data_IF_592816349948
#
_entry.id   IF_592816349948
#
_cell.length_a   1.000
_cell.length_b   1.000
_cell.length_c   1.000
_cell.angle_alpha   90.00
_cell.angle_beta   90.00
_cell.angle_gamma   90.00
#
_symmetry.space_group_name_H-M   'P 1'
#
loop_
_entity.id
_entity.type
_entity.pdbx_description
1 polymer ?
#
# COMPACT_ATOMS: atom_id res chain seq x y z
N UNK A 1 -16.67 8.20 -0.72
CA UNK A 1 -15.86 7.36 0.17
C UNK A 1 -14.69 6.79 -1.15
N UNK A 2 -13.47 6.87 -0.70
CA UNK A 2 -12.20 6.45 -1.31
C UNK A 2 -12.21 4.90 -1.37
N UNK A 3 -12.39 4.57 -0.37
CA UNK A 3 -11.76 3.13 0.29
C UNK A 3 -11.80 2.87 1.57
N UNK A 4 -12.11 1.61 2.12
CA UNK A 4 -12.03 1.08 2.88
C UNK A 4 -11.18 0.25 3.62
N UNK A 5 -10.35 0.40 5.02
CA UNK A 5 -9.32 0.26 5.32
C UNK A 5 -9.71 -0.81 6.47
N UNK A 6 -9.93 -2.17 6.95
CA UNK A 6 -10.62 -2.79 8.12
C UNK A 6 -9.55 -3.08 9.11
N UNK A 7 -9.59 -3.36 10.18
CA UNK A 7 -8.90 -4.31 10.99
C UNK A 7 -8.40 -5.71 10.59
N UNK A 8 -7.86 -5.64 10.16
CA UNK A 8 -7.38 -7.28 9.61
C UNK A 8 -6.57 -8.13 10.90
N UNK A 9 -6.46 -7.55 11.97
CA UNK A 9 -5.23 -7.58 12.50
C UNK A 9 -5.00 -9.48 13.58
N UNK A 10 -5.78 -9.87 13.21
CA UNK A 10 -5.77 -11.50 13.50
C UNK A 10 -6.05 -12.86 12.96
N UNK A 11 -5.39 -12.32 11.44
CA UNK A 11 -6.41 -13.44 10.33
C UNK A 11 -4.80 -13.20 9.11
N UNK A 12 -3.55 -13.31 9.96
CA UNK A 12 -2.87 -13.13 8.73
C UNK A 12 -2.54 -13.80 7.49
N UNK A 13 -2.96 -13.96 6.13
CA UNK A 13 -3.27 -14.46 4.67
C UNK A 13 -2.25 -15.61 4.71
N UNK A 14 -1.36 -15.11 5.00
CA UNK A 14 0.06 -16.13 5.01
C UNK A 14 0.17 -17.11 6.49
N UNK A 15 -0.47 -17.03 6.90
CA UNK A 15 -0.11 -18.22 8.33
C UNK A 15 -1.81 -18.84 8.53
N UNK A 16 -2.77 -18.37 8.05
CA UNK A 16 -4.15 -19.58 8.49
C UNK A 16 -4.15 -19.63 7.03
N UNK A 17 -5.16 -21.10 7.12
CA UNK A 17 -6.12 -21.12 5.94
C UNK A 17 -6.91 -20.14 5.18
N UNK A 18 -7.05 -20.53 4.02
CA UNK A 18 -7.36 -19.89 2.85
C UNK A 18 -9.01 -19.02 3.52
N UNK A 19 -9.65 -20.50 4.40
CA UNK A 19 -10.99 -20.00 4.30
C UNK A 19 -11.35 -19.13 5.45
N UNK A 20 -10.51 -19.47 6.66
CA UNK A 20 -10.51 -18.70 7.52
C UNK A 20 -10.04 -17.51 7.05
N UNK A 21 -9.32 -16.81 6.83
CA UNK A 21 -9.37 -15.63 6.08
C UNK A 21 -10.55 -15.03 5.29
N UNK A 22 -10.62 -15.94 4.53
CA UNK A 22 -12.06 -15.49 3.47
C UNK A 22 -12.98 -15.32 4.30
N UNK A 23 -13.43 -15.75 5.42
CA UNK A 23 -14.69 -15.68 6.35
C UNK A 23 -14.68 -14.82 6.80
N UNK A 24 -13.09 -14.07 7.54
CA UNK A 24 -13.13 -12.23 7.55
C UNK A 24 -13.10 -11.46 6.69
N UNK A 25 -12.46 -11.97 5.26
CA UNK A 25 -12.46 -10.91 4.26
C UNK A 25 -14.06 -10.67 3.65
N UNK A 26 -15.15 -11.78 3.71
CA UNK A 26 -16.23 -11.63 3.15
C UNK A 26 -16.99 -10.38 3.92
N UNK A 27 -16.88 -10.37 5.44
CA UNK A 27 -17.22 -9.03 6.41
C UNK A 27 -17.13 -8.07 5.82
N UNK A 28 -16.13 -7.63 5.79
CA UNK A 28 -15.10 -6.47 4.77
C UNK A 28 -16.05 -5.99 3.52
N UNK A 29 -15.62 -7.25 2.44
CA UNK A 29 -16.90 -6.77 1.39
C UNK A 29 -17.97 -7.09 1.30
N UNK A 30 -18.98 -7.24 2.25
CA UNK A 30 -20.61 -6.93 2.52
C UNK A 30 -20.44 -5.82 3.15
N UNK A 31 -19.52 -5.33 3.95
CA UNK A 31 -19.70 -3.56 4.39
C UNK A 31 -19.95 -2.89 3.13
N UNK A 32 -18.26 -3.10 1.95
CA UNK A 32 -18.65 -2.21 0.86
C UNK A 32 -19.39 -2.40 -0.32
N UNK A 33 -19.82 -3.34 -0.17
CA UNK A 33 -21.03 -3.61 -1.19
C UNK A 33 -22.59 -2.98 -0.25
N UNK A 34 -22.75 -2.94 0.99
CA UNK A 34 -23.77 -2.38 1.46
C UNK A 34 -23.58 -0.78 1.69
N UNK A 35 -22.47 -0.11 1.27
CA UNK A 35 -22.01 1.05 1.76
C UNK A 35 -21.83 1.47 0.49
N UNK A 36 -21.80 1.18 -0.39
CA UNK A 36 -21.63 1.53 -1.94
C UNK A 36 -19.69 1.95 -1.93
N UNK A 37 -18.67 1.92 -1.59
CA UNK A 37 -17.68 1.47 -2.05
C UNK A 37 -16.70 0.58 -2.57
N UNK A 38 -16.10 1.15 -3.40
CA UNK A 38 -15.36 0.19 -4.66
C UNK A 38 -14.07 -0.22 -4.18
N UNK A 39 -13.62 -0.03 -3.07
CA UNK A 39 -12.09 -0.15 -2.88
C UNK A 39 -11.87 -0.75 -1.36
N UNK A 40 -11.53 -2.26 -1.26
CA UNK A 40 -11.18 -2.80 -0.05
C UNK A 40 -9.48 -2.80 0.06
N UNK A 41 -8.81 -1.93 1.03
CA UNK A 41 -7.63 -2.19 1.49
C UNK A 41 -7.48 -3.73 2.01
N UNK A 42 -6.25 -4.01 1.97
CA UNK A 42 -5.67 -5.40 2.74
C UNK A 42 -4.40 -4.95 2.54
N UNK A 43 -3.32 -5.78 4.14
CA UNK A 43 -2.28 -6.07 4.19
C UNK A 43 -1.53 -7.25 4.74
N UNK A 44 -0.20 -7.65 5.33
CA UNK A 44 0.13 -9.04 4.96
C UNK A 44 -0.33 -9.27 6.74
N UNK A 45 -0.81 -8.56 7.69
CA UNK A 45 -0.73 -8.46 8.93
C UNK A 45 0.62 -9.42 9.87
N UNK A 46 1.41 -9.68 9.11
CA UNK A 46 2.58 -10.79 9.47
C UNK A 46 3.19 -9.71 10.02
N UNK A 47 4.38 -9.80 10.73
CA UNK A 47 5.74 -8.75 11.29
C UNK A 47 6.51 -9.23 10.33
N UNK A 48 7.56 -8.16 10.04
CA UNK A 48 8.89 -8.64 9.41
C UNK A 48 9.79 -9.53 9.76
N UNK A 49 9.85 -10.91 9.20
CA UNK A 49 10.41 -12.13 9.83
C UNK A 49 11.54 -12.64 9.09
N UNK A 50 12.76 -12.99 9.49
CA UNK A 50 13.81 -13.49 8.74
C UNK A 50 13.22 -15.15 8.80
N UNK A 51 12.57 -15.76 7.58
CA UNK A 51 11.86 -17.23 7.49
C UNK A 51 13.05 -17.78 6.76
N UNK A 52 12.77 -19.30 7.05
CA UNK A 52 14.10 -20.44 6.45
C UNK A 52 13.38 -20.27 4.51
N UNK A 53 13.86 -20.49 3.89
CA UNK A 53 13.91 -20.14 2.76
C UNK A 53 12.23 -21.43 2.30
N UNK A 54 11.96 -22.52 3.15
CA UNK A 54 11.21 -23.35 2.38
C UNK A 54 10.10 -22.72 3.15
N UNK A 55 10.19 -21.93 4.47
CA UNK A 55 9.31 -21.77 4.94
C UNK A 55 8.38 -20.04 4.29
N UNK A 56 8.97 -19.34 4.01
CA UNK A 56 9.18 -17.98 2.93
C UNK A 56 8.50 -18.49 1.93
N UNK A 57 8.52 -19.90 0.92
CA UNK A 57 7.93 -20.01 0.07
C UNK A 57 6.87 -20.64 0.13
N UNK A 58 6.60 -21.71 1.06
CA UNK A 58 5.19 -21.81 1.59
C UNK A 58 4.15 -20.60 2.08
N UNK A 59 4.37 -19.74 3.10
CA UNK A 59 3.91 -18.68 3.45
C UNK A 59 3.60 -17.82 2.21
N UNK A 60 4.67 -17.68 1.29
CA UNK A 60 4.22 -16.61 0.04
C UNK A 60 3.19 -17.38 -1.29
N UNK A 61 3.20 -18.54 -1.16
CA UNK A 61 2.35 -19.38 -2.26
C UNK A 61 1.43 -19.37 -1.62
N UNK A 62 0.97 -19.46 -0.03
CA UNK A 62 -0.20 -19.52 0.84
C UNK A 62 -0.98 -18.02 0.60
N UNK A 63 -0.27 -16.93 0.91
CA UNK A 63 -0.74 -15.34 0.34
C UNK A 63 -1.34 -15.15 -1.17
N UNK A 64 -0.04 -15.44 -1.67
CA UNK A 64 -1.02 -15.37 -3.12
C UNK A 64 -1.90 -15.99 -3.44
N UNK A 65 -2.11 -17.29 -3.30
CA UNK A 65 -3.31 -18.22 -3.53
C UNK A 65 -4.69 -17.43 -2.33
N UNK A 66 -4.42 -17.06 -1.23
CA UNK A 66 -5.57 -16.71 -0.54
C UNK A 66 -5.93 -15.29 -1.18
N UNK A 67 -4.86 -14.33 -1.74
CA UNK A 67 -5.46 -12.98 -1.95
C UNK A 67 -6.14 -13.65 -3.43
N UNK A 68 -5.86 -14.29 -4.20
CA UNK A 68 -6.14 -14.56 -5.69
C UNK A 68 -7.97 -14.57 -5.59
N UNK A 69 -8.19 -15.83 -4.41
CA UNK A 69 -9.12 -15.99 -3.84
C UNK A 69 -10.57 -14.74 -3.22
N UNK A 70 -10.01 -14.30 -2.90
CA UNK A 70 -10.27 -13.19 -2.23
C UNK A 70 -10.97 -11.68 -3.28
N UNK A 71 -9.59 -11.50 -4.42
CA UNK A 71 -9.28 -10.68 -5.10
C UNK A 71 -10.94 -11.24 -6.47
N UNK A 72 -11.15 -12.75 -6.82
CA UNK A 72 -12.48 -12.88 -7.11
C UNK A 72 -13.80 -13.01 -6.59
N UNK A 73 -13.43 -13.23 -5.26
CA UNK A 73 -15.03 -12.80 -4.51
C UNK A 73 -15.09 -10.85 -5.02
N UNK A 74 -14.33 -10.33 -4.54
CA UNK A 74 -14.21 -9.02 -4.20
C UNK A 74 -14.89 -8.30 -5.75
N UNK A 75 -14.13 -9.08 -7.05
CA UNK A 75 -14.54 -8.34 -8.59
C UNK A 75 -15.75 -8.85 -8.86
N UNK A 76 -16.72 -10.19 -8.18
CA UNK A 76 -18.00 -10.06 -8.42
C UNK A 76 -18.96 -9.46 -7.80
N UNK A 77 -18.60 -8.50 -6.36
CA UNK A 77 -18.33 -7.21 -5.80
C UNK A 77 -19.06 -6.01 -6.46
N UNK A 78 -18.03 -6.07 -7.30
CA UNK A 78 -17.72 -4.35 -7.85
C UNK A 78 -16.89 -4.03 -7.16
N UNK A 79 -15.97 -4.45 -6.26
CA UNK A 79 -15.29 -4.31 -5.60
C UNK A 79 -13.68 -4.34 -5.57
N UNK A 80 -12.93 -3.32 -5.64
CA UNK A 80 -11.26 -3.56 -5.88
C UNK A 80 -10.49 -4.05 -4.97
N UNK A 81 -9.83 -4.93 -4.79
CA UNK A 81 -8.70 -5.16 -3.37
C UNK A 81 -7.31 -4.51 -3.95
N UNK A 82 -7.27 -3.52 -3.10
CA UNK A 82 -5.47 -3.06 -2.86
C UNK A 82 -4.75 -3.25 -1.82
N UNK A 83 -3.72 -3.72 -1.97
CA UNK A 83 -2.35 -4.04 -1.22
C UNK A 83 -1.71 -3.16 -0.90
N UNK A 84 -2.08 -2.43 0.48
CA UNK A 84 -0.96 -1.12 1.27
C UNK A 84 0.31 -2.10 2.05
N UNK A 85 1.31 -1.64 1.08
CA UNK A 85 2.83 -2.40 1.34
C UNK A 85 3.50 -1.32 2.88
N UNK A 86 3.54 -1.79 3.60
CA UNK A 86 4.07 -1.03 4.49
C UNK A 86 5.56 -1.54 5.14
N UNK A 87 6.47 -0.65 6.05
CA UNK A 87 7.64 -0.82 6.39
C UNK A 87 7.23 -1.87 7.92
N UNK A 88 6.10 -1.92 8.60
CA UNK A 88 5.60 -2.68 9.71
C UNK A 88 5.07 -4.19 9.08
N UNK A 89 5.09 -4.28 7.98
CA UNK A 89 4.66 -5.96 7.76
C UNK A 89 5.45 -6.58 6.92
N UNK A 90 5.18 -7.80 6.91
CA UNK A 90 6.08 -8.97 5.84
C UNK A 90 6.07 -8.31 4.30
N UNK A 91 6.99 -8.64 3.42
CA UNK A 91 7.14 -8.21 2.13
C UNK A 91 6.69 -6.78 1.80
N UNK A 92 8.24 -6.04 2.40
CA UNK A 92 7.99 -4.94 2.21
C UNK A 92 9.49 -4.30 1.54
N UNK A 93 10.13 -5.47 0.65
CA UNK A 93 11.07 -4.41 -0.22
C UNK A 93 10.54 -4.36 -1.59
N UNK A 94 10.76 -3.76 -2.50
CA UNK A 94 10.55 -3.02 -3.59
C UNK A 94 10.11 -4.34 -4.61
N UNK A 95 11.14 -5.23 -4.97
CA UNK A 95 10.94 -6.80 -5.64
C UNK A 95 9.77 -7.37 -4.35
N UNK A 96 9.95 -7.74 -3.78
CA UNK A 96 8.82 -8.32 -2.90
C UNK A 96 7.53 -7.91 -2.85
N UNK A 97 7.27 -6.73 -2.98
CA UNK A 97 6.39 -6.10 -3.86
C UNK A 97 5.33 -6.65 -4.96
N UNK A 98 6.28 -6.80 -5.93
CA UNK A 98 6.14 -6.71 -7.35
C UNK A 98 5.78 -8.50 -7.14
N UNK A 99 6.89 -8.69 -7.04
CA UNK A 99 6.54 -10.52 -6.82
C UNK A 99 5.04 -11.05 -6.30
N UNK A 100 4.65 -10.08 -5.40
CA UNK A 100 3.34 -10.55 -4.59
C UNK A 100 2.09 -10.35 -5.79
N UNK A 101 2.31 -9.18 -6.32
CA UNK A 101 1.30 -8.86 -7.43
C UNK A 101 1.36 -9.57 -8.58
N UNK A 102 2.49 -9.69 -9.09
CA UNK A 102 2.57 -10.94 -10.25
C UNK A 102 2.29 -12.97 -9.55
N UNK A 103 2.41 -12.99 -8.53
CA UNK A 103 1.88 -14.17 -7.86
C UNK A 103 0.79 -14.59 -7.64
N UNK A 104 -0.38 -13.10 -7.28
CA UNK A 104 -1.46 -13.62 -6.90
C UNK A 104 -2.17 -13.51 -8.16
N UNK A 105 -1.66 -12.58 -9.13
CA UNK A 105 -2.10 -12.78 -10.80
C UNK A 105 -3.59 -12.50 -11.09
N UNK A 106 -4.05 -11.13 -10.68
CA UNK A 106 -5.82 -11.11 -11.01
C UNK A 106 -5.81 -9.95 -10.93
N UNK A 107 -6.36 -9.64 -12.09
CA UNK A 107 -6.84 -8.28 -12.63
C UNK A 107 -7.45 -7.19 -11.69
N UNK A 108 -8.10 -7.52 -10.84
CA UNK A 108 -9.15 -6.87 -9.58
C UNK A 108 -8.18 -6.81 -8.31
N UNK A 109 -7.01 -7.26 -8.43
CA UNK A 109 -5.75 -7.49 -7.20
C UNK A 109 -4.99 -5.78 -7.67
N UNK A 110 -4.72 -4.95 -6.60
CA UNK A 110 -3.58 -3.92 -6.90
C UNK A 110 -2.75 -3.52 -5.76
N UNK A 111 -1.87 -2.01 -6.30
CA UNK A 111 -1.43 -2.04 -4.82
C UNK A 111 -2.17 -0.72 -4.48
N UNK A 112 -1.99 -0.35 -3.22
CA UNK A 112 -1.68 1.03 -2.92
C UNK A 112 -0.54 1.33 -2.23
N UNK A 113 -0.28 2.39 -3.48
CA UNK A 113 0.75 2.91 -3.83
C UNK A 113 0.69 4.48 -2.30
N UNK A 114 1.33 3.95 -0.92
CA UNK A 114 1.83 5.12 -0.16
C UNK A 114 3.16 5.74 -0.07
N UNK A 115 3.21 7.26 -0.82
CA UNK A 115 4.37 7.75 -1.18
C UNK A 115 5.18 7.64 0.33
N UNK A 116 5.02 7.95 1.82
CA UNK A 116 5.49 7.65 2.65
C UNK A 116 5.88 6.23 3.36
N UNK A 117 5.19 5.04 2.77
CA UNK A 117 6.00 3.52 2.94
C UNK A 117 6.54 3.46 1.76
N UNK A 118 6.81 4.08 0.31
CA UNK A 118 7.20 3.76 -0.96
C UNK A 118 8.70 4.27 -0.30
N UNK A 119 8.39 5.51 0.23
CA UNK A 119 10.15 6.14 0.67
C UNK A 119 11.14 5.09 1.94
N UNK A 120 10.38 4.96 2.87
CA UNK A 120 10.87 3.72 3.90
C UNK A 120 11.18 2.24 3.43
N UNK A 121 10.62 1.73 2.19
CA UNK A 121 10.72 0.69 1.50
C UNK A 121 12.18 1.18 0.61
N UNK A 122 11.75 2.18 -0.77
CA UNK A 122 12.93 2.62 -1.41
C UNK A 122 14.18 2.86 -0.97
N UNK A 123 14.07 3.79 0.05
CA UNK A 123 15.04 4.66 -0.12
C UNK A 123 15.98 4.68 1.45
N UNK A 124 15.01 3.98 2.62
CA UNK A 124 15.63 3.73 3.87
C UNK A 124 15.50 1.75 3.97
N UNK A 125 15.59 1.64 3.41
CA UNK A 125 15.08 0.20 3.85
C UNK A 125 14.82 -0.40 4.96
N UNK A 126 13.79 -0.10 5.37
CA UNK A 126 13.39 0.24 7.04
C UNK A 126 12.18 -1.91 7.15
N UNK A 127 13.23 -1.85 8.47
CA UNK A 127 12.86 -3.24 8.68
C UNK A 127 12.70 -4.39 7.42
N UNK A 128 13.40 -3.99 6.62
CA UNK A 128 13.80 -5.35 5.41
C UNK A 128 14.41 -6.51 6.11
N UNK A 129 14.42 -7.36 6.08
CA UNK A 129 15.24 -8.50 6.67
C UNK A 129 15.92 -9.62 5.48
N UNK A 130 16.85 -9.91 6.27
CA UNK A 130 17.96 -10.30 5.42
C UNK A 130 18.88 -8.66 4.98
N UNK A 131 19.09 -8.97 3.49
CA UNK A 131 19.58 -7.67 2.65
C UNK A 131 18.80 -6.84 2.26
N UNK A 132 19.38 -5.58 2.93
CA UNK A 132 18.13 -4.42 2.04
C UNK A 132 18.77 -4.05 0.81
N UNK A 133 16.85 -3.98 0.30
CA UNK A 133 16.72 -3.82 -1.35
C UNK A 133 16.86 -1.98 -1.42
N UNK A 134 17.66 -1.14 -1.84
CA UNK A 134 17.53 0.02 -2.16
C UNK A 134 17.36 0.49 -3.37
N UNK A 135 16.88 1.60 -4.05
CA UNK A 135 16.58 1.82 -5.01
C UNK A 135 17.41 3.04 -5.21
N UNK A 136 17.98 3.19 -6.13
CA UNK A 136 18.89 4.87 -6.49
C UNK A 136 17.85 6.02 -7.11
N UNK A 137 16.94 5.32 -7.72
CA UNK A 137 16.52 6.25 -7.91
C UNK A 137 15.01 6.99 -7.34
N UNK A 138 14.83 6.70 -5.96
CA UNK A 138 14.56 6.69 -4.84
C UNK A 138 12.40 5.90 -5.35
N UNK A 139 11.66 6.72 -4.48
CA UNK A 139 10.08 6.92 -4.83
C UNK A 139 9.86 6.38 -6.15
N UNK A 140 10.63 7.59 -6.73
CA UNK A 140 10.53 7.79 -8.50
C UNK A 140 10.07 6.52 -9.37
N UNK A 141 11.67 5.89 -8.82
CA UNK A 141 11.85 5.16 -9.46
C UNK A 141 11.13 3.60 -9.44
N UNK A 142 10.64 3.83 -8.23
CA UNK A 142 9.34 2.70 -7.47
C UNK A 142 8.49 2.79 -8.11
N UNK A 143 8.00 3.79 -7.44
CA UNK A 143 6.62 4.52 -8.22
C UNK A 143 6.50 3.89 -9.84
N UNK A 144 7.01 4.15 -10.56
CA UNK A 144 7.08 4.22 -12.14
C UNK A 144 7.44 2.69 -12.15
N UNK A 145 8.01 2.11 -11.13
CA UNK A 145 8.69 0.63 -11.68
C UNK A 145 7.16 -0.66 -11.47
N UNK A 146 6.38 -0.42 -10.42
CA UNK A 146 5.56 -0.93 -10.44
C UNK A 146 4.01 -0.53 -11.38
N UNK A 147 4.08 0.87 -12.46
CA UNK A 147 3.31 1.26 -13.46
C UNK A 147 1.88 0.52 -12.77
N UNK A 148 1.32 0.16 -13.60
CA UNK A 148 -0.24 -0.54 -13.68
C UNK A 148 -0.34 -1.21 -12.40
N UNK A 149 0.29 -1.88 -11.81
CA UNK A 149 -0.16 -2.88 -10.60
C UNK A 149 -0.68 -1.78 -9.74
N UNK A 150 -0.50 -0.17 -9.47
CA UNK A 150 -0.91 0.64 -8.89
C UNK A 150 -2.37 0.93 -9.26
N UNK A 151 -3.29 0.61 -7.69
CA UNK A 151 -4.63 0.99 -8.10
C UNK A 151 -5.27 1.74 -7.31
N UNK A 152 -4.79 2.12 -6.00
CA UNK A 152 -5.05 3.59 -5.40
C UNK A 152 -3.80 4.26 -4.64
N UNK A 153 -3.53 5.70 -4.46
CA UNK A 153 -2.48 6.24 -4.15
C UNK A 153 -2.82 7.56 -2.96
N UNK A 154 -2.18 6.36 -2.01
CA UNK A 154 -1.47 8.08 -1.08
C UNK A 154 -0.54 8.69 -1.20
N UNK A 155 -0.90 9.84 -0.70
CA UNK A 155 0.42 11.33 -0.64
C UNK A 155 0.35 11.60 0.49
N UNK A 156 1.39 11.09 1.10
CA UNK A 156 2.37 11.90 2.56
C UNK A 156 3.58 12.03 2.18
N UNK A 157 4.21 12.91 3.25
CA UNK A 157 5.32 12.92 3.37
C UNK A 157 6.21 12.21 4.38
N UNK A 158 7.31 12.22 4.36
CA UNK A 158 7.88 10.83 4.93
C UNK A 158 9.19 12.23 5.63
N UNK A 159 10.06 11.73 6.96
CA UNK A 159 11.25 12.16 7.59
C UNK A 159 12.11 10.97 7.43
N UNK A 160 11.79 10.01 7.31
CA UNK A 160 12.51 8.53 7.17
C UNK A 160 12.34 7.88 8.66
N UNK A 161 11.93 8.01 9.57
CA UNK A 161 11.43 7.85 10.53
C UNK A 161 10.37 6.58 10.87
N UNK A 162 10.29 5.83 11.73
CA UNK A 162 9.45 5.23 11.96
C UNK A 162 8.16 5.29 13.06
N UNK A 163 6.91 5.07 13.08
CA UNK A 163 6.52 5.60 14.06
C UNK A 163 6.42 4.02 15.08
N UNK A 164 6.49 4.50 16.58
CA UNK A 164 6.62 2.95 17.46
C UNK A 164 7.15 2.17 17.10
N UNK A 165 8.69 2.14 16.05
CA UNK A 165 9.14 1.15 15.04
C UNK A 165 8.62 0.23 14.15
N UNK A 166 7.53 0.86 14.41
CA UNK A 166 6.81 -0.55 13.58
C UNK A 166 6.39 0.52 11.63
N UNK A 167 5.43 1.16 11.63
CA UNK A 167 4.83 1.53 10.42
C UNK A 167 5.98 3.05 10.19
N UNK A 168 6.26 3.78 8.91
CA UNK A 168 6.12 5.36 8.74
C UNK A 168 5.56 6.18 9.73
N UNK A 169 6.66 7.06 10.03
CA UNK A 169 5.60 8.36 10.12
C UNK A 169 5.60 9.18 9.00
N UNK A 170 4.12 9.41 9.40
CA UNK A 170 3.86 10.33 8.39
C UNK A 170 3.48 12.02 8.56
N UNK A 171 4.60 12.46 8.20
CA UNK A 171 4.69 14.15 8.27
C UNK A 171 3.68 14.78 7.52
N UNK A 172 3.65 16.35 8.07
CA UNK A 172 3.21 16.98 7.15
C UNK A 172 3.34 17.41 5.58
N UNK A 173 3.19 17.42 4.55
CA UNK A 173 3.88 18.12 3.46
C UNK A 173 4.88 19.45 3.53
N UNK A 174 5.92 19.33 3.13
CA UNK A 174 7.66 20.01 3.48
C UNK A 174 8.39 19.61 4.50
N UNK A 175 7.35 19.00 5.50
CA UNK A 175 8.25 18.25 6.53
C UNK A 175 9.04 17.19 6.48
N UNK A 176 8.67 16.26 5.74
CA UNK A 176 9.64 15.67 5.18
C UNK A 176 10.72 15.71 4.08
N UNK A 177 11.18 14.64 3.65
CA UNK A 177 12.41 14.64 2.07
C UNK A 177 11.93 13.83 1.15
N UNK A 178 10.14 13.76 0.60
CA UNK A 178 9.70 13.65 -0.06
C UNK A 178 9.77 14.31 -1.77
N UNK A 179 10.51 14.40 -3.07
CA UNK A 179 10.36 15.02 -3.60
C UNK A 179 8.99 14.47 -4.56
N UNK A 180 7.92 15.29 -4.13
CA UNK A 180 6.36 14.94 -4.90
C UNK A 180 6.80 15.31 -6.19
N UNK A 181 7.46 16.02 -6.84
CA UNK A 181 7.20 16.68 -8.22
C UNK A 181 7.64 15.47 -9.28
N UNK A 182 9.15 15.11 -8.70
CA UNK A 182 9.38 13.65 -9.39
C UNK A 182 8.91 12.21 -9.44
N UNK A 183 8.40 12.24 -7.97
CA UNK A 183 7.16 11.01 -8.12
C UNK A 183 5.97 10.99 -8.89
N UNK A 184 5.42 12.70 -8.85
CA UNK A 184 3.96 12.51 -9.42
C UNK A 184 4.64 12.23 -11.19
N UNK A 185 5.65 13.05 -11.56
CA UNK A 185 6.34 13.17 -13.04
C UNK A 185 6.41 11.54 -13.42
N UNK A 186 7.04 10.77 -12.79
CA UNK A 186 7.57 9.48 -13.24
C UNK A 186 6.02 8.73 -12.77
N UNK A 187 5.10 8.32 -11.89
CA UNK A 187 3.82 8.34 -11.72
C UNK A 187 2.37 8.44 -12.69
N UNK A 188 2.61 9.85 -13.33
CA UNK A 188 1.92 10.71 -14.37
C UNK A 188 1.15 9.63 -15.01
N UNK A 189 1.33 8.27 -15.90
CA UNK A 189 0.74 7.50 -16.44
C UNK A 189 -0.39 7.22 -15.76
N UNK A 190 0.02 6.47 -14.26
CA UNK A 190 -1.03 5.55 -13.86
C UNK A 190 -2.02 6.29 -12.82
N UNK A 191 -1.15 7.64 -12.27
CA UNK A 191 -2.34 8.41 -11.10
C UNK A 191 -2.80 9.58 -11.91
N UNK A 192 -3.08 10.18 -12.98
CA UNK A 192 -3.81 10.20 -13.74
C UNK A 192 -4.89 9.78 -14.34
N UNK A 193 -5.35 8.48 -14.15
CA UNK A 193 -6.35 7.47 -14.57
C UNK A 193 -7.22 7.45 -12.96
N UNK A 194 -6.45 7.79 -11.78
CA UNK A 194 -6.79 6.51 -10.46
C UNK A 194 -8.12 8.09 -10.26
N UNK A 195 -9.18 7.34 -9.51
CA UNK A 195 -10.35 8.00 -8.93
C UNK A 195 -9.70 9.17 -7.83
N UNK A 196 -9.17 8.70 -7.23
CA UNK A 196 -9.17 9.49 -6.00
C UNK A 196 -7.51 9.42 -5.74
N UNK A 197 -6.60 10.94 -5.02
CA UNK A 197 -5.54 11.06 -4.86
C UNK A 197 -5.86 11.38 -3.35
N UNK A 198 -5.87 10.43 -1.89
CA UNK A 198 -5.97 10.35 -0.61
C UNK A 198 -4.94 11.04 -0.41
N UNK A 199 -4.95 11.55 1.05
CA UNK A 199 -4.07 12.09 1.82
C UNK A 199 -4.15 10.92 2.90
N UNK A 200 -2.97 10.26 3.80
CA UNK A 200 -2.88 9.61 4.54
C UNK A 200 -2.05 10.43 5.91
N UNK A 201 -2.59 10.88 7.04
CA UNK A 201 -2.13 11.23 8.01
C UNK A 201 -2.39 10.34 9.44
N UNK A 202 -2.04 9.04 8.98
CA UNK A 202 -2.38 7.91 10.47
C UNK A 202 -1.12 8.63 10.75
N UNK A 203 -1.39 8.33 12.34
CA UNK A 203 -1.04 8.64 13.64
C UNK A 203 -0.04 10.23 13.99
N UNK A 204 -0.61 10.77 12.82
CA UNK A 204 -0.02 12.16 13.24
C UNK A 204 -1.17 13.03 14.19
N UNK A 205 -0.41 13.84 15.09
CA UNK A 205 -1.10 14.39 16.64
C UNK A 205 -1.78 15.23 16.12
N UNK A 206 -1.42 16.11 14.58
CA UNK A 206 -1.81 17.21 13.93
C UNK A 206 -3.00 17.27 12.89
N UNK A 207 -3.40 16.08 13.02
CA UNK A 207 -4.12 15.48 11.78
C UNK A 207 -5.36 16.41 11.28
N UNK A 208 -6.34 17.13 12.01
CA UNK A 208 -7.15 17.73 11.71
C UNK A 208 -6.89 18.81 11.07
N UNK A 209 -6.08 19.63 11.39
CA UNK A 209 -5.07 20.50 10.77
C UNK A 209 -4.13 20.47 9.89
N UNK A 210 -3.21 19.76 9.88
CA UNK A 210 -2.61 19.04 8.80
C UNK A 210 -3.35 18.37 7.03
N UNK A 211 -4.30 17.81 7.52
CA UNK A 211 -5.50 17.42 6.67
C UNK A 211 -5.96 18.41 5.67
N UNK A 212 -6.33 20.08 6.60
CA UNK A 212 -7.24 20.51 6.08
C UNK A 212 -5.89 21.80 5.04
N UNK A 213 -4.68 21.89 5.46
CA UNK A 213 -3.52 22.36 5.32
C UNK A 213 -3.16 21.76 3.85
N UNK A 214 -3.13 20.46 3.91
CA UNK A 214 -2.75 19.53 2.63
C UNK A 214 -3.37 19.67 1.28
N UNK A 215 -4.67 20.41 1.44
CA UNK A 215 -5.97 20.31 0.38
C UNK A 215 -5.33 21.04 -1.04
N UNK A 216 -4.66 22.34 -0.22
CA UNK A 216 -3.95 23.77 -1.24
C UNK A 216 -2.69 22.85 -1.94
N UNK A 217 -1.79 22.10 -0.89
CA UNK A 217 -0.98 21.69 -1.94
C UNK A 217 -1.01 20.71 -2.27
N UNK A 218 -1.66 19.29 -2.14
CA UNK A 218 -2.44 18.69 -3.65
C UNK A 218 -2.83 19.18 -4.69
N UNK A 219 -3.45 20.19 -4.50
CA UNK A 219 -4.62 20.66 -5.77
C UNK A 219 -3.01 21.31 -6.11
N UNK A 220 -2.06 22.33 -5.92
CA UNK A 220 -0.95 22.92 -6.25
C UNK A 220 -0.03 21.57 -7.04
N UNK A 221 0.06 20.69 -6.82
CA UNK A 221 1.02 19.32 -7.12
C UNK A 221 -0.11 18.82 -8.47
N UNK A 222 -1.63 18.32 -8.30
CA UNK A 222 -2.23 18.09 -9.67
C UNK A 222 -1.97 19.11 -10.54
N UNK A 223 -2.20 20.45 -10.72
CA UNK A 223 -2.07 21.38 -11.51
C UNK A 223 -0.78 20.93 -12.32
N UNK A 224 0.28 21.43 -11.27
CA UNK A 224 1.87 21.49 -12.05
C UNK A 224 2.11 19.81 -12.61
N UNK A 225 1.40 18.68 -12.51
CA UNK A 225 2.29 17.39 -12.80
C UNK A 225 0.87 17.17 -14.10
N UNK A 226 -0.37 17.74 -13.96
CA UNK A 226 -1.28 16.98 -14.69
C UNK A 226 -2.25 17.82 -16.18
N UNK A 227 -1.20 18.79 -15.93
CA UNK A 227 -2.05 19.66 -17.08
C UNK A 227 0.33 19.84 -17.96
#
# INVERSE_FOLDING_TARGET
ISGYAPPFGHVPPAVVDSETYLAAFRKSLNFCENCGISTLRIDTVSLPEALPPTEYESRFKRLAKTWHLAANEAAKAGVQVVWEFEPGFWLNKPSEVRNVVEAVDHENFKLLFDTSHAYMGAVIGARQTGNRELLSGGVAEYGRSLGTMVGHFHLIDSDGSLHNNETSTHMAFGEGKIDFTSVLVAMKPVISNLPWWCVDFCFNPQTPTAGRDAVPVVRGLMQEVLN
#
